data_IF_722956632749
#
_entry.id   IF_722956632749
#
_cell.length_a   1.000
_cell.length_b   1.000
_cell.length_c   1.000
_cell.angle_alpha   90.00
_cell.angle_beta   90.00
_cell.angle_gamma   90.00
#
_symmetry.space_group_name_H-M   'P 1'
#
loop_
_entity.id
_entity.type
_entity.pdbx_description
1 polymer ?
#
# COMPACT_ATOMS: atom_id res chain seq x y z
N UNK A 1 7.47 81.54 -19.19
CA UNK A 1 6.81 82.06 -18.28
C UNK A 1 7.42 81.25 -16.39
N UNK A 2 7.65 81.98 -16.25
CA UNK A 2 8.93 82.38 -14.42
C UNK A 2 9.10 80.57 -14.17
N UNK A 3 10.45 81.46 -13.71
CA UNK A 3 11.62 80.54 -12.63
C UNK A 3 10.89 81.44 -11.86
N UNK A 4 11.91 81.11 -9.98
CA UNK A 4 12.77 80.57 -9.97
C UNK A 4 12.79 80.00 -7.82
N UNK A 5 13.64 79.36 -8.03
CA UNK A 5 14.31 79.16 -6.48
C UNK A 5 13.37 79.01 -5.11
N UNK A 6 14.05 78.16 -4.87
CA UNK A 6 14.68 78.59 -3.01
C UNK A 6 14.39 77.50 -2.26
N UNK A 7 15.98 76.67 -1.55
CA UNK A 7 16.26 77.11 -0.28
C UNK A 7 15.47 75.57 0.57
N UNK A 8 16.20 74.47 1.36
CA UNK A 8 16.24 74.38 2.73
C UNK A 8 15.27 74.40 3.53
N UNK A 9 15.01 73.36 4.32
CA UNK A 9 15.56 72.81 5.74
C UNK A 9 15.15 72.01 6.46
N UNK A 10 16.10 71.56 6.66
CA UNK A 10 16.19 69.92 7.62
C UNK A 10 15.45 70.11 8.71
N UNK A 11 14.53 68.98 9.26
CA UNK A 11 13.51 68.59 9.80
C UNK A 11 13.64 67.46 10.37
N UNK A 12 15.07 67.09 11.32
CA UNK A 12 15.17 66.12 12.28
C UNK A 12 13.92 65.59 12.75
N UNK A 13 13.74 64.45 12.42
CA UNK A 13 12.77 63.69 13.36
C UNK A 13 13.08 63.37 14.51
N UNK A 14 12.80 64.19 15.09
CA UNK A 14 12.92 64.00 16.76
C UNK A 14 12.26 62.86 17.33
N UNK A 15 12.88 61.66 17.49
CA UNK A 15 12.46 60.73 18.06
C UNK A 15 11.54 61.50 19.62
N UNK A 16 10.75 61.29 19.35
CA UNK A 16 9.27 61.64 20.65
C UNK A 16 9.36 60.29 21.29
N UNK A 17 10.47 60.38 22.56
CA UNK A 17 10.50 59.47 23.87
C UNK A 17 9.10 59.96 24.62
N UNK A 18 8.34 58.63 24.35
CA UNK A 18 8.08 58.09 25.66
C UNK A 18 6.89 59.11 26.67
N UNK A 19 5.74 59.81 25.71
CA UNK A 19 4.71 60.32 26.34
C UNK A 19 3.57 59.30 26.95
N UNK A 20 4.07 58.64 28.41
CA UNK A 20 3.16 57.70 29.03
C UNK A 20 1.87 58.11 29.48
N UNK A 21 0.93 58.34 28.55
CA UNK A 21 -0.57 58.76 28.35
C UNK A 21 -1.43 57.52 29.09
N UNK A 22 -2.09 57.74 29.16
CA UNK A 22 -3.11 56.85 29.61
C UNK A 22 -3.63 55.71 28.07
N UNK A 23 -4.10 56.73 27.33
CA UNK A 23 -4.53 56.48 25.92
C UNK A 23 -3.33 55.63 25.45
N UNK A 24 -2.17 55.81 25.32
CA UNK A 24 -0.63 55.24 24.53
C UNK A 24 -0.46 53.73 25.64
N UNK A 25 -1.00 53.63 27.04
CA UNK A 25 -0.98 52.47 27.55
C UNK A 25 -2.62 51.35 27.02
N UNK A 26 -3.51 52.40 26.91
CA UNK A 26 -4.56 51.93 26.48
C UNK A 26 -4.13 51.23 24.82
N UNK A 27 -3.18 51.82 24.09
CA UNK A 27 -3.55 51.17 22.70
C UNK A 27 -2.64 50.46 22.43
N UNK A 28 -1.31 50.67 23.38
CA UNK A 28 -0.56 49.04 23.04
C UNK A 28 -0.84 47.74 24.09
N UNK A 29 -1.43 48.01 25.51
CA UNK A 29 -2.23 46.50 25.93
C UNK A 29 -3.22 46.52 24.84
N UNK A 30 -4.29 47.11 24.41
CA UNK A 30 -5.46 46.36 23.27
C UNK A 30 -4.45 46.28 22.07
N UNK A 31 -3.15 46.29 21.08
CA UNK A 31 -2.64 45.86 20.29
C UNK A 31 -2.17 44.61 20.79
N UNK A 32 -1.73 44.57 22.20
CA UNK A 32 -1.07 43.21 22.74
C UNK A 32 -1.92 42.44 22.89
N UNK A 33 -2.80 43.10 23.35
CA UNK A 33 -4.36 41.61 23.33
C UNK A 33 -4.77 41.10 22.27
N UNK A 34 -4.78 42.18 21.32
CA UNK A 34 -5.44 41.72 20.10
C UNK A 34 -4.21 40.77 19.36
N UNK A 35 -3.22 40.98 19.34
CA UNK A 35 -1.92 40.21 19.00
C UNK A 35 -2.24 38.75 19.93
N UNK A 36 -2.00 38.56 20.84
CA UNK A 36 -2.42 37.22 21.54
C UNK A 36 -3.30 36.95 21.56
N UNK A 37 -4.45 37.40 21.50
CA UNK A 37 -6.18 36.95 20.82
C UNK A 37 -5.69 36.19 19.77
N UNK A 38 -5.35 36.59 18.99
CA UNK A 38 -4.91 36.66 17.28
C UNK A 38 -3.91 35.13 16.94
N UNK A 39 -2.87 35.30 17.73
CA UNK A 39 -2.18 34.08 18.29
C UNK A 39 -2.62 32.90 18.89
N UNK A 40 -3.15 32.91 19.71
CA UNK A 40 -4.34 32.15 20.61
C UNK A 40 -5.40 30.76 19.63
N UNK A 41 -5.54 32.08 18.73
CA UNK A 41 -6.58 31.80 17.43
C UNK A 41 -6.26 30.87 17.00
N UNK A 42 -5.01 31.21 15.88
CA UNK A 42 -3.94 30.96 14.75
C UNK A 42 -3.71 29.28 15.83
N UNK A 43 -3.17 29.07 16.70
CA UNK A 43 -2.74 27.69 17.67
C UNK A 43 -3.50 27.14 18.33
N UNK A 44 -5.26 27.93 18.15
CA UNK A 44 -6.75 26.75 18.62
C UNK A 44 -6.28 25.94 18.27
N UNK A 45 -6.11 25.07 16.81
CA UNK A 45 -6.36 24.02 16.42
C UNK A 45 -5.31 22.89 17.07
N UNK A 46 -3.88 23.48 17.20
CA UNK A 46 -3.22 22.57 17.58
C UNK A 46 -3.17 22.14 18.77
N UNK A 47 -4.11 22.57 19.90
CA UNK A 47 -4.96 22.22 20.93
C UNK A 47 -5.93 20.74 21.05
N UNK A 48 -6.12 20.41 19.66
CA UNK A 48 -7.25 19.26 19.26
C UNK A 48 -6.39 18.13 18.80
N UNK A 49 -5.16 18.25 18.63
CA UNK A 49 -3.61 17.48 18.04
C UNK A 49 -3.45 16.57 20.13
N UNK A 50 -3.47 15.44 19.84
CA UNK A 50 -3.14 14.47 20.19
C UNK A 50 -1.58 14.63 20.02
N UNK A 51 -0.64 15.09 21.53
CA UNK A 51 0.97 14.84 21.54
C UNK A 51 1.09 13.59 20.93
N UNK A 52 0.69 12.66 20.83
CA UNK A 52 0.94 11.28 20.64
C UNK A 52 0.82 11.20 18.78
N UNK A 53 0.33 12.02 18.13
CA UNK A 53 -0.23 12.03 16.87
C UNK A 53 1.02 12.94 16.02
N UNK A 54 1.61 13.77 17.31
CA UNK A 54 2.97 14.88 16.49
C UNK A 54 4.15 13.73 16.06
N UNK A 55 4.86 14.06 14.95
CA UNK A 55 6.06 13.65 14.68
C UNK A 55 7.31 13.95 16.01
N UNK A 56 7.78 13.13 16.38
CA UNK A 56 9.06 13.51 17.35
C UNK A 56 9.78 13.82 16.13
N UNK A 57 11.04 14.86 17.08
CA UNK A 57 12.23 15.57 16.27
C UNK A 57 13.35 14.41 15.43
N UNK A 58 13.41 13.34 15.75
CA UNK A 58 13.84 12.46 15.06
C UNK A 58 13.27 11.96 13.77
N UNK A 59 12.26 11.67 14.11
CA UNK A 59 11.05 11.20 12.64
C UNK A 59 11.17 12.73 11.75
N UNK A 60 11.06 13.67 12.08
CA UNK A 60 11.01 14.82 11.46
C UNK A 60 12.21 15.02 10.48
N UNK A 61 13.25 14.70 11.24
CA UNK A 61 14.62 14.39 10.68
C UNK A 61 15.03 13.27 9.61
N UNK A 62 14.35 12.51 9.96
CA UNK A 62 14.34 11.49 9.36
C UNK A 62 14.90 11.29 7.66
N UNK A 63 16.29 10.87 7.33
CA UNK A 63 16.60 10.83 6.03
C UNK A 63 15.63 9.81 5.31
N UNK A 64 15.40 9.79 4.09
CA UNK A 64 14.88 9.09 2.91
C UNK A 64 15.89 7.46 3.02
N UNK A 65 14.94 6.49 3.26
CA UNK A 65 15.54 5.28 3.35
C UNK A 65 16.81 4.86 2.31
N UNK A 66 16.96 5.25 1.38
CA UNK A 66 18.16 4.89 0.58
C UNK A 66 19.50 5.89 1.15
N UNK A 67 19.26 6.85 1.64
CA UNK A 67 20.32 7.66 2.25
C UNK A 67 20.78 7.58 4.05
N UNK A 68 19.80 6.63 4.53
CA UNK A 68 19.88 6.17 5.86
C UNK A 68 21.32 5.36 6.10
N UNK A 69 22.31 5.49 6.84
CA UNK A 69 23.22 4.61 7.06
C UNK A 69 22.95 3.54 7.94
N UNK A 70 23.67 2.50 8.36
CA UNK A 70 23.65 1.36 8.78
C UNK A 70 23.55 1.45 10.10
N UNK A 71 23.80 3.20 11.02
CA UNK A 71 23.41 3.54 12.09
C UNK A 71 22.03 4.09 12.20
N UNK A 72 21.74 4.97 10.83
CA UNK A 72 20.39 5.73 11.21
C UNK A 72 18.94 4.54 11.17
N UNK A 73 19.50 3.56 10.61
CA UNK A 73 18.67 2.28 10.46
C UNK A 73 18.59 1.54 11.62
N UNK A 74 19.51 1.30 12.47
CA UNK A 74 19.60 1.11 13.58
C UNK A 74 18.86 1.47 14.68
N UNK A 75 18.90 3.07 14.62
CA UNK A 75 18.05 4.11 15.19
C UNK A 75 17.13 3.97 15.08
N UNK A 76 16.47 4.14 13.99
CA UNK A 76 15.17 4.09 12.86
C UNK A 76 14.00 2.77 13.80
N UNK A 77 14.64 1.58 13.54
CA UNK A 77 14.34 0.53 13.67
C UNK A 77 14.07 0.24 15.76
N UNK A 78 15.08 0.90 16.31
CA UNK A 78 14.49 0.74 17.50
C UNK A 78 13.67 2.06 17.92
N UNK A 79 13.52 3.16 17.26
CA UNK A 79 12.19 4.11 17.49
C UNK A 79 11.07 3.36 17.17
N UNK A 80 10.91 2.76 15.85
CA UNK A 80 9.57 2.47 15.79
C UNK A 80 9.39 1.19 16.76
N UNK A 81 10.36 0.23 17.27
CA UNK A 81 10.11 -0.88 18.51
C UNK A 81 9.32 -1.27 19.64
N UNK A 82 10.17 0.66 19.92
CA UNK A 82 9.99 1.23 21.21
C UNK A 82 8.30 2.00 21.12
N UNK A 83 7.56 2.32 19.85
CA UNK A 83 6.20 2.81 19.41
C UNK A 83 5.48 2.02 19.25
N UNK A 84 5.87 0.91 18.81
CA UNK A 84 4.97 -0.19 18.60
C UNK A 84 4.12 -1.05 20.07
N UNK A 85 5.52 -0.89 21.03
CA UNK A 85 5.55 -1.22 22.32
C UNK A 85 5.03 -0.56 23.05
N UNK A 86 5.04 1.13 22.61
CA UNK A 86 4.07 1.88 23.85
C UNK A 86 3.17 1.87 23.39
N UNK A 87 2.63 2.11 21.65
CA UNK A 87 1.14 2.14 21.13
C UNK A 87 -0.09 1.20 21.29
N UNK A 88 0.75 -0.05 21.71
CA UNK A 88 0.36 -1.53 21.01
C UNK A 88 0.43 -2.26 22.25
N UNK A 89 1.46 -2.11 23.32
CA UNK A 89 1.74 -2.81 24.39
C UNK A 89 2.26 -4.52 23.26
N UNK A 90 3.22 -4.63 22.61
CA UNK A 90 3.43 -5.73 21.92
C UNK A 90 5.26 -5.13 21.51
N UNK A 91 5.62 -6.40 22.24
CA UNK A 91 7.15 -6.29 22.17
C UNK A 91 7.68 -7.22 20.30
N UNK A 92 7.84 -5.74 19.92
CA UNK A 92 7.97 -6.22 17.98
C UNK A 92 9.46 -6.37 17.53
N UNK A 93 9.88 -6.90 17.30
CA UNK A 93 11.22 -7.48 16.89
C UNK A 93 10.76 -6.68 15.26
N UNK A 94 11.96 -5.74 14.73
CA UNK A 94 11.79 -5.04 13.72
C UNK A 94 13.02 -5.05 12.79
N UNK A 95 12.95 -5.72 11.89
CA UNK A 95 14.55 -5.93 10.77
C UNK A 95 14.46 -5.48 9.70
N UNK A 96 15.51 -5.29 9.07
CA UNK A 96 15.39 -4.72 7.48
C UNK A 96 16.48 -5.62 6.70
N UNK A 97 15.01 -6.58 5.84
CA UNK A 97 15.72 -8.09 5.51
C UNK A 97 16.39 -7.37 4.05
N UNK A 98 17.81 -7.43 3.64
CA UNK A 98 18.00 -6.68 2.40
C UNK A 98 17.16 -7.36 0.93
N UNK A 99 17.16 -6.55 0.09
CA UNK A 99 17.30 -7.22 -1.46
C UNK A 99 17.43 -8.73 -1.33
N UNK A 100 17.70 -9.80 -2.43
CA UNK A 100 18.10 -10.87 -2.94
C UNK A 100 18.71 -10.89 -4.13
N UNK A 101 20.27 -10.56 -4.30
CA UNK A 101 20.82 -10.60 -5.44
C UNK A 101 20.44 -12.07 -6.40
N UNK A 102 20.71 -11.87 -7.42
CA UNK A 102 20.15 -12.54 -8.65
C UNK A 102 19.01 -13.55 -8.41
N UNK A 103 17.75 -12.48 -8.20
CA UNK A 103 16.27 -13.31 -7.49
C UNK A 103 15.28 -12.33 -8.47
N UNK A 104 14.16 -12.93 -8.99
CA UNK A 104 13.28 -12.25 -9.09
C UNK A 104 12.48 -13.10 -8.85
N UNK A 105 11.63 -12.19 -7.63
CA UNK A 105 10.02 -12.94 -6.91
C UNK A 105 9.04 -12.88 -8.07
N UNK A 106 8.42 -14.08 -8.45
CA UNK A 106 7.24 -13.88 -9.14
C UNK A 106 5.71 -15.00 -8.52
N UNK A 107 4.33 -14.73 -8.76
CA UNK A 107 3.84 -15.43 -8.32
C UNK A 107 3.34 -16.42 -9.27
N UNK A 108 2.88 -17.30 -9.55
CA UNK A 108 1.55 -17.84 -10.16
C UNK A 108 0.50 -18.42 -9.15
N UNK A 109 -0.58 -17.59 -10.08
CA UNK A 109 -2.06 -18.34 -9.34
C UNK A 109 -3.26 -19.49 -9.89
N UNK A 110 -2.84 -20.17 -9.87
CA UNK A 110 -3.91 -21.72 -10.35
C UNK A 110 -5.48 -21.00 -9.98
N UNK A 111 -5.84 -20.29 -11.27
CA UNK A 111 -7.39 -20.25 -11.29
C UNK A 111 -8.46 -21.42 -11.09
N UNK A 112 -7.83 -22.63 -11.66
CA UNK A 112 -8.39 -24.31 -12.21
C UNK A 112 -8.48 -24.89 -10.56
N UNK A 113 -7.78 -23.99 -9.46
CA UNK A 113 -7.87 -24.54 -7.91
C UNK A 113 -8.41 -23.65 -6.84
N UNK A 114 -8.78 -22.51 -7.76
CA UNK A 114 -9.51 -21.46 -6.47
C UNK A 114 -10.48 -21.70 -5.72
N UNK A 115 -11.03 -22.02 -5.25
CA UNK A 115 -12.58 -22.36 -4.56
C UNK A 115 -12.94 -21.34 -3.72
N UNK A 116 -12.22 -19.93 -3.93
CA UNK A 116 -13.27 -18.49 -3.25
C UNK A 116 -13.16 -18.39 -1.61
N UNK A 117 -12.66 -19.44 -1.33
CA UNK A 117 -12.50 -19.72 0.66
C UNK A 117 -11.73 -18.19 1.45
N UNK A 118 -11.03 -17.83 0.67
CA UNK A 118 -10.85 -16.00 1.23
C UNK A 118 -9.74 -16.34 1.93
N UNK A 119 -9.24 -17.70 2.32
CA UNK A 119 -8.42 -17.93 4.18
C UNK A 119 -7.26 -17.03 2.81
N UNK A 120 -6.59 -16.88 2.04
CA UNK A 120 -5.89 -16.19 1.59
C UNK A 120 -5.63 -14.71 2.23
N UNK A 121 -6.74 -14.32 1.80
CA UNK A 121 -7.24 -12.81 2.50
C UNK A 121 -6.92 -12.72 3.90
N UNK A 122 -7.23 -13.45 4.87
CA UNK A 122 -7.60 -13.46 6.29
C UNK A 122 -6.10 -13.75 6.89
N UNK A 123 -5.32 -14.48 6.25
CA UNK A 123 -3.75 -14.60 6.62
C UNK A 123 -2.85 -13.38 6.03
N UNK A 124 -3.02 -13.02 4.63
CA UNK A 124 -2.56 -11.77 4.66
C UNK A 124 -2.81 -10.46 5.36
N UNK A 125 -4.09 -10.15 6.29
CA UNK A 125 -4.21 -9.46 7.21
C UNK A 125 -3.79 -9.58 8.20
N UNK A 126 -4.03 -10.96 8.95
CA UNK A 126 -2.60 -11.17 9.82
C UNK A 126 -1.41 -11.02 9.70
N UNK A 127 -0.88 -11.33 8.90
CA UNK A 127 0.77 -11.29 8.90
C UNK A 127 1.10 -10.17 8.38
N UNK A 128 0.68 -9.54 7.89
CA UNK A 128 1.33 -7.85 7.41
C UNK A 128 0.33 -6.98 8.67
N UNK A 129 -0.16 -7.13 9.33
CA UNK A 129 -0.75 -6.11 10.30
C UNK A 129 -1.85 -5.27 9.80
N UNK A 130 -2.73 -5.65 9.24
CA UNK A 130 -3.42 -4.71 8.71
C UNK A 130 -4.98 -4.61 9.36
N UNK A 131 -5.01 -2.73 8.85
CA UNK A 131 -6.07 -2.40 9.62
C UNK A 131 -7.36 -3.21 10.05
N UNK A 132 -8.40 -3.41 11.04
CA UNK A 132 -9.56 -4.47 10.89
C UNK A 132 -10.60 -3.34 10.88
N UNK A 133 -10.09 -1.77 11.59
CA UNK A 133 -11.55 -0.72 11.57
C UNK A 133 -10.61 0.32 11.03
N UNK A 134 -10.73 1.22 10.03
CA UNK A 134 -11.58 0.96 9.09
C UNK A 134 -10.97 -0.87 7.94
N UNK A 135 -11.49 -1.81 7.52
CA UNK A 135 -10.80 -2.60 7.08
C UNK A 135 -9.94 -2.73 6.03
N UNK A 136 -9.14 -3.18 5.79
CA UNK A 136 -7.86 -3.17 4.80
C UNK A 136 -7.33 -4.64 4.23
N UNK A 137 -7.77 -4.96 2.90
CA UNK A 137 -7.49 -6.04 2.39
C UNK A 137 -6.65 -5.98 1.03
N UNK A 138 -5.45 -6.28 1.15
CA UNK A 138 -4.44 -6.32 0.07
C UNK A 138 -5.02 -7.40 -1.10
N UNK A 139 -5.67 -8.36 -0.70
CA UNK A 139 -5.86 -9.52 -1.96
C UNK A 139 -7.85 -8.84 -2.02
N UNK A 140 -8.26 -8.95 -2.54
CA UNK A 140 -9.65 -9.26 -3.34
C UNK A 140 -9.66 -10.27 -3.54
N UNK A 141 -10.68 -11.31 -3.44
CA UNK A 141 -11.17 -12.63 -4.31
C UNK A 141 -12.64 -11.97 -4.90
N UNK A 142 -12.60 -11.92 -6.11
CA UNK A 142 -13.50 -11.78 -7.25
C UNK A 142 -14.44 -13.07 -7.95
N UNK A 143 -15.78 -13.08 -7.07
CA UNK A 143 -16.92 -14.53 -7.68
C UNK A 143 -17.36 -14.32 -8.60
N UNK A 144 -17.04 -14.63 -9.94
CA UNK A 144 -17.39 -14.44 -11.29
C UNK A 144 -18.37 -15.98 -12.08
N UNK A 145 -19.02 -15.52 -12.59
CA UNK A 145 -20.16 -16.41 -13.52
C UNK A 145 -18.99 -16.96 -14.31
N UNK A 146 -19.60 -18.37 -14.03
CA UNK A 146 -18.48 -19.71 -15.22
C UNK A 146 -19.13 -19.20 -16.69
N UNK A 147 -18.41 -19.03 -17.09
CA UNK A 147 -18.34 -19.34 -19.07
C UNK A 147 -17.88 -17.70 -19.22
N UNK A 148 -17.73 -16.71 -18.16
CA UNK A 148 -17.60 -15.01 -18.23
C UNK A 148 -16.17 -14.81 -17.77
N UNK A 149 -15.06 -14.01 -18.27
CA UNK A 149 -13.95 -13.72 -17.70
C UNK A 149 -14.63 -11.78 -17.37
N UNK A 150 -15.47 -11.67 -17.49
CA UNK A 150 -15.69 -10.30 -17.24
C UNK A 150 -15.89 -9.59 -16.01
N UNK A 151 -14.52 -8.90 -15.53
CA UNK A 151 -14.13 -8.12 -14.32
C UNK A 151 -15.24 -7.16 -13.45
N UNK A 152 -15.76 -6.63 -14.34
CA UNK A 152 -16.39 -5.64 -14.36
C UNK A 152 -17.97 -5.93 -13.59
N UNK A 153 -18.43 -7.20 -14.19
CA UNK A 153 -19.17 -7.73 -13.36
C UNK A 153 -19.52 -8.75 -12.40
N UNK A 154 -17.67 -8.36 -11.69
CA UNK A 154 -17.46 -9.37 -10.82
C UNK A 154 -17.89 -9.33 -8.96
N UNK A 155 -18.58 -10.39 -8.19
CA UNK A 155 -18.54 -10.02 -6.70
C UNK A 155 -17.79 -9.64 -6.12
N UNK A 156 -17.72 -8.93 -5.59
CA UNK A 156 -16.26 -8.60 -4.50
C UNK A 156 -16.77 -8.63 -3.03
N UNK A 157 -17.94 -8.98 -2.86
CA UNK A 157 -18.29 -8.85 -1.42
C UNK A 157 -19.49 -10.48 -1.25
N UNK A 158 -19.15 -11.18 -1.75
CA UNK A 158 -19.83 -12.98 -1.88
C UNK A 158 -19.56 -13.15 -0.22
N UNK A 159 -21.01 -13.63 0.12
CA UNK A 159 -21.20 -14.14 1.12
C UNK A 159 -21.96 -15.32 1.53
N UNK A 160 -22.08 -16.28 0.22
CA UNK A 160 -22.86 -17.63 0.17
C UNK A 160 -22.22 -18.47 1.76
N UNK A 161 -23.67 -19.63 2.41
CA UNK A 161 -23.37 -19.70 3.22
C UNK A 161 -21.93 -21.18 3.09
N UNK A 162 -21.98 -21.51 1.83
CA UNK A 162 -20.86 -22.46 1.40
C UNK A 162 -20.14 -22.02 -0.24
N UNK A 163 -18.83 -22.10 0.30
CA UNK A 163 -17.95 -22.38 -1.05
C UNK A 163 -17.32 -23.49 -1.79
N UNK A 164 -17.13 -23.73 -2.68
CA UNK A 164 -17.02 -23.20 -3.78
C UNK A 164 -18.54 -23.13 -4.09
N UNK A 165 -19.16 -21.85 -4.87
CA UNK A 165 -20.43 -22.30 -5.75
C UNK A 165 -20.00 -22.95 -6.70
N UNK A 166 -21.52 -24.01 -7.27
CA UNK A 166 -21.11 -24.61 -8.31
C UNK A 166 -21.36 -24.07 -9.72
N UNK A 167 -21.79 -22.52 -9.77
CA UNK A 167 -21.75 -21.95 -10.81
C UNK A 167 -20.89 -20.80 -11.22
N UNK A 168 -20.12 -20.47 -9.99
CA UNK A 168 -18.66 -19.48 -10.03
C UNK A 168 -17.33 -20.04 -10.32
N UNK A 169 -16.71 -19.12 -10.66
CA UNK A 169 -15.16 -19.22 -10.13
C UNK A 169 -14.75 -18.14 -9.77
N UNK A 170 -13.28 -18.05 -8.93
CA UNK A 170 -12.81 -17.21 -8.56
C UNK A 170 -11.95 -16.54 -8.66
N UNK A 171 -11.49 -15.38 -9.10
CA UNK A 171 -10.06 -14.98 -9.19
C UNK A 171 -9.57 -13.72 -8.19
N UNK A 172 -8.80 -14.34 -7.13
CA UNK A 172 -8.01 -13.29 -6.69
C UNK A 172 -6.87 -12.81 -7.10
N UNK A 173 -6.91 -11.24 -6.74
CA UNK A 173 -6.40 -9.95 -7.37
C UNK A 173 -5.64 -9.29 -6.42
N UNK A 174 -4.41 -9.16 -6.41
CA UNK A 174 -3.78 -8.34 -5.39
C UNK A 174 -2.36 -7.46 -6.26
N UNK A 175 -1.51 -7.23 -5.74
CA UNK A 175 0.11 -6.39 -6.11
C UNK A 175 0.35 -7.59 -6.84
N UNK A 176 0.64 -7.05 -8.26
CA UNK A 176 1.43 -7.87 -8.90
C UNK A 176 2.58 -7.74 -9.42
N UNK A 177 3.37 -7.08 -8.69
CA UNK A 177 4.66 -6.39 -8.46
C UNK A 177 5.16 -5.92 -10.07
N UNK A 178 4.64 -5.20 -10.69
CA UNK A 178 4.72 -4.85 -11.70
C UNK A 178 6.28 -4.65 -12.41
N UNK A 179 6.70 -5.35 -12.95
CA UNK A 179 8.24 -4.97 -14.13
C UNK A 179 8.81 -3.33 -14.34
N UNK A 180 7.77 -3.20 -14.72
CA UNK A 180 7.26 -1.24 -15.44
C UNK A 180 5.95 -0.70 -14.58
N UNK A 181 6.40 -0.61 -12.94
CA UNK A 181 5.21 0.11 -12.28
C UNK A 181 4.60 1.67 -12.23
N UNK A 182 3.49 1.22 -12.91
CA UNK A 182 3.39 3.31 -12.79
C UNK A 182 3.34 3.46 -11.70
N UNK A 183 3.18 3.05 -10.74
CA UNK A 183 2.82 3.85 -9.30
C UNK A 183 3.82 3.80 -8.56
N UNK A 184 5.18 3.64 -9.20
CA UNK A 184 6.42 4.25 -8.51
C UNK A 184 6.77 5.02 -9.55
N UNK A 185 6.52 5.60 -11.13
CA UNK A 185 6.79 6.82 -11.83
C UNK A 185 6.09 7.63 -11.19
N UNK A 186 4.53 7.54 -10.86
CA UNK A 186 4.08 8.86 -10.03
C UNK A 186 4.20 9.34 -8.83
N UNK A 187 4.78 8.72 -8.24
CA UNK A 187 5.35 9.00 -6.67
C UNK A 187 5.90 10.44 -6.85
N UNK A 188 5.86 11.45 -6.49
CA UNK A 188 6.58 13.06 -6.46
C UNK A 188 7.76 12.63 -5.31
N UNK A 189 7.45 11.95 -4.44
CA UNK A 189 8.56 11.94 -3.36
C UNK A 189 9.58 10.97 -3.68
N UNK A 190 9.21 10.19 -4.64
CA UNK A 190 9.86 8.57 -4.29
C UNK A 190 9.86 7.90 -3.33
N UNK A 191 8.97 7.67 -2.34
CA UNK A 191 8.36 7.07 -1.20
C UNK A 191 7.99 5.50 -1.40
N UNK A 192 8.48 5.34 -3.42
CA UNK A 192 8.00 4.00 -3.84
C UNK A 192 8.98 3.33 -4.74
N UNK A 193 9.47 2.39 -4.58
CA UNK A 193 10.60 1.81 -5.15
C UNK A 193 10.83 0.52 -5.97
N UNK A 194 11.49 0.17 -6.46
CA UNK A 194 11.42 -1.49 -6.96
C UNK A 194 12.64 -1.48 -6.73
N UNK A 195 13.12 -2.57 -5.76
CA UNK A 195 14.12 -3.49 -5.55
C UNK A 195 14.19 -4.54 -6.44
N UNK A 196 16.04 -4.86 -6.27
CA UNK A 196 16.68 -6.13 -6.78
C UNK A 196 16.17 -7.07 -7.27
N UNK A 197 14.89 -7.61 -5.90
CA UNK A 197 14.46 -8.82 -6.19
C UNK A 197 13.18 -8.82 -7.06
N UNK A 198 13.13 -7.70 -7.17
CA UNK A 198 11.71 -7.55 -8.14
C UNK A 198 10.50 -7.02 -6.90
N UNK A 199 10.81 -6.87 -6.03
CA UNK A 199 9.17 -6.24 -5.02
C UNK A 199 9.23 -5.14 -5.04
N UNK A 200 8.46 -4.28 -5.25
CA UNK A 200 8.35 -2.54 -5.49
C UNK A 200 8.09 -3.04 -3.84
N UNK A 201 8.65 -1.60 -3.24
CA UNK A 201 8.51 -1.15 -1.85
C UNK A 201 7.96 0.32 -1.36
N UNK A 202 7.15 0.28 -0.22
CA UNK A 202 6.56 1.70 -0.16
C UNK A 202 7.72 2.00 1.41
N UNK A 203 8.24 3.09 1.71
CA UNK A 203 8.58 3.59 2.54
C UNK A 203 7.57 4.81 3.20
N UNK A 204 6.58 3.97 4.48
CA UNK A 204 5.81 4.45 4.99
C UNK A 204 5.88 5.69 5.63
N UNK A 205 7.43 6.01 5.85
CA UNK A 205 7.59 7.38 7.10
C UNK A 205 7.46 8.28 5.76
N UNK A 206 8.07 8.27 4.55
CA UNK A 206 8.24 8.99 3.22
C UNK A 206 7.04 9.20 2.79
N UNK A 207 5.62 8.37 2.52
CA UNK A 207 5.02 8.09 2.19
C UNK A 207 4.13 9.88 2.22
N UNK A 208 4.18 10.92 1.75
CA UNK A 208 3.25 11.93 1.91
C UNK A 208 1.57 12.01 1.67
N UNK A 209 1.33 10.85 1.10
CA UNK A 209 -0.58 10.31 1.34
C UNK A 209 -1.00 11.01 -0.23
N UNK A 210 -0.23 11.61 -1.05
CA UNK A 210 -0.79 11.98 -2.24
C UNK A 210 -1.82 11.18 -2.99
N UNK A 211 -1.72 10.12 -3.16
CA UNK A 211 -2.74 8.93 -3.36
C UNK A 211 -2.48 8.86 -4.89
N UNK A 212 -1.41 9.79 -5.81
CA UNK A 212 -1.24 9.05 -7.74
C UNK A 212 -0.61 7.88 -7.38
N UNK A 213 -0.16 6.67 -6.72
CA UNK A 213 0.17 5.93 -7.01
C UNK A 213 -1.28 5.11 -6.90
N UNK A 214 -1.82 4.84 -6.22
CA UNK A 214 -3.56 4.73 -6.17
C UNK A 214 -4.12 4.67 -7.21
N UNK A 215 -3.89 5.84 -7.85
CA UNK A 215 -5.34 6.31 -9.31
C UNK A 215 -4.10 5.25 -10.53
N UNK A 216 -2.95 5.52 -10.17
CA UNK A 216 -1.99 4.77 -11.66
C UNK A 216 -1.97 3.33 -11.61
N UNK A 217 -2.76 2.58 -10.26
CA UNK A 217 -2.32 1.16 -10.34
C UNK A 217 -3.65 0.64 -10.87
N UNK A 218 -3.40 -0.20 -11.92
CA UNK A 218 -4.61 -0.96 -13.02
C UNK A 218 -5.37 -2.16 -12.14
N UNK A 219 -4.56 -2.09 -11.36
CA UNK A 219 -5.46 -3.78 -10.47
C UNK A 219 -5.75 -3.06 -9.06
N UNK A 220 -5.71 -1.46 -8.76
CA UNK A 220 -6.73 -1.38 -7.62
C UNK A 220 -5.53 -2.04 -6.19
N UNK A 221 -4.42 -2.17 -6.29
CA UNK A 221 -3.83 -3.05 -5.76
C UNK A 221 -2.96 -2.10 -4.10
N UNK A 222 -3.13 -1.16 -4.45
CA UNK A 222 -3.00 0.21 -3.28
C UNK A 222 -3.71 0.12 -2.67
N UNK A 223 -3.94 0.70 -0.79
CA UNK A 223 -4.61 0.77 -0.53
C UNK A 223 -4.26 1.93 0.56
N UNK A 224 -5.18 2.82 0.72
CA UNK A 224 -4.69 3.74 1.55
C UNK A 224 -5.41 4.23 3.18
N UNK A 225 -4.47 5.11 3.56
CA UNK A 225 -5.11 4.38 5.52
C UNK A 225 -5.88 5.90 5.53
N UNK A 226 -7.60 6.31 5.21
CA UNK A 226 -8.26 7.08 5.52
C UNK A 226 -8.44 7.46 6.88
N UNK A 227 -8.19 6.67 7.77
CA UNK A 227 -8.81 6.52 9.54
C UNK A 227 -7.42 6.00 10.06
N UNK A 228 -7.59 6.05 11.37
CA UNK A 228 -6.82 5.92 11.94
C UNK A 228 -6.29 3.97 11.97
N UNK A 229 -5.56 3.14 11.83
CA UNK A 229 -5.56 1.87 11.36
C UNK A 229 -5.87 1.36 13.11
N UNK A 230 -6.90 0.42 12.85
CA UNK A 230 -6.83 0.10 14.29
C UNK A 230 -6.39 -1.89 14.20
N UNK A 231 -5.81 -2.70 15.40
CA UNK A 231 -5.28 -3.84 14.95
C UNK A 231 -5.74 -4.32 16.89
N UNK A 232 -6.32 -5.18 16.58
CA UNK A 232 -6.13 -5.87 18.14
C UNK A 232 -4.76 -6.00 18.69
N UNK A 233 -4.41 -5.73 20.03
CA UNK A 233 -3.16 -5.91 20.74
C UNK A 233 -2.98 -6.99 20.37
N UNK A 234 -3.45 -7.83 20.97
CA UNK A 234 -3.61 -9.78 20.57
C UNK A 234 -3.31 -9.99 19.58
N UNK A 235 -3.71 -9.55 18.06
CA UNK A 235 -3.86 -9.67 16.71
C UNK A 235 -2.49 -9.46 16.37
N UNK A 236 -1.74 -8.88 16.77
CA UNK A 236 -0.41 -7.92 16.05
C UNK A 236 0.26 -8.88 15.95
N UNK A 237 1.44 -9.31 14.59
CA UNK A 237 2.25 -10.04 14.66
C UNK A 237 3.27 -9.01 15.12
N UNK A 238 4.55 -9.59 15.77
CA UNK A 238 5.31 -8.86 16.59
C UNK A 238 7.17 -9.29 15.46
N UNK A 239 6.74 -9.74 14.29
CA UNK A 239 7.80 -10.43 13.32
C UNK A 239 7.65 -9.24 12.51
N UNK A 240 8.36 -8.00 12.54
CA UNK A 240 8.23 -7.07 11.45
C UNK A 240 9.77 -6.36 10.59
N UNK A 241 9.34 -6.26 9.37
CA UNK A 241 10.29 -5.57 8.78
C UNK A 241 9.70 -3.76 8.08
N UNK A 242 10.86 -3.17 8.12
CA UNK A 242 10.81 -1.71 8.11
C UNK A 242 10.07 -1.25 6.63
N UNK A 243 10.42 -2.07 5.65
CA UNK A 243 9.68 -1.88 4.36
C UNK A 243 8.40 -2.84 4.17
N UNK A 244 7.52 -3.57 5.10
CA UNK A 244 6.79 -4.15 5.12
C UNK A 244 5.70 -4.27 6.13
N UNK A 245 5.47 -4.92 6.95
CA UNK A 245 4.12 -5.56 7.77
C UNK A 245 4.74 -4.53 9.14
N UNK A 246 5.16 -3.70 9.45
CA UNK A 246 5.03 -2.50 10.10
C UNK A 246 3.89 -2.17 10.32
N UNK A 247 2.85 -1.57 11.69
CA UNK A 247 2.08 -0.97 11.88
C UNK A 247 1.58 0.39 10.72
N UNK A 248 0.90 0.90 9.92
CA UNK A 248 1.00 2.15 9.17
C UNK A 248 0.30 2.91 9.81
N UNK A 249 0.48 3.91 9.75
CA UNK A 249 -0.23 5.25 10.55
C UNK A 249 -1.61 6.19 9.23
N UNK A 250 -2.35 6.46 9.79
CA UNK A 250 -2.84 7.33 8.88
C UNK A 250 -2.80 8.20 7.91
N UNK A 251 -2.98 8.33 6.50
CA UNK A 251 -2.48 9.06 5.62
C UNK A 251 -1.54 8.48 4.82
N UNK A 252 -1.10 7.33 5.07
CA UNK A 252 0.10 6.32 4.49
C UNK A 252 -0.65 5.21 3.20
N UNK A 253 -0.24 5.29 2.36
CA UNK A 253 -0.49 4.11 1.41
C UNK A 253 0.24 2.76 1.57
N UNK A 254 -0.55 1.52 1.29
CA UNK A 254 0.21 0.21 1.94
C UNK A 254 -0.36 -0.38 0.34
N UNK A 255 0.65 -1.95 0.23
CA UNK A 255 0.12 -2.82 -0.28
C UNK A 255 0.74 -4.03 -0.15
N UNK A 256 0.48 -5.01 -0.96
CA UNK A 256 1.17 -6.43 -0.94
C UNK A 256 2.55 -5.94 -1.36
N UNK A 257 3.41 -6.88 -0.46
CA UNK A 257 4.84 -6.66 -0.33
C UNK A 257 5.62 -8.12 -0.85
N UNK A 258 4.65 -8.93 -1.22
CA UNK A 258 4.78 -10.79 -1.31
C UNK A 258 5.51 -10.83 0.44
N UNK A 259 5.19 -10.58 1.18
CA UNK A 259 5.95 -10.86 2.58
C UNK A 259 7.06 -10.85 2.63
N UNK A 260 7.39 -9.51 2.03
CA UNK A 260 8.95 -9.61 2.27
C UNK A 260 9.86 -9.75 3.66
N UNK A 261 9.43 -9.79 4.47
CA UNK A 261 9.66 -9.96 5.66
C UNK A 261 9.84 -11.61 6.37
N UNK A 262 9.26 -12.59 4.94
CA UNK A 262 9.18 -13.98 5.01
C UNK A 262 10.13 -14.09 4.27
N UNK A 263 9.76 -13.73 2.81
CA UNK A 263 10.47 -14.37 1.61
C UNK A 263 12.08 -13.99 1.49
N UNK A 264 12.40 -12.77 1.84
CA UNK A 264 14.12 -12.20 2.30
C UNK A 264 14.53 -13.59 3.27
N UNK A 265 13.79 -14.04 3.86
CA UNK A 265 14.52 -15.18 5.20
C UNK A 265 14.41 -16.80 4.82
N UNK A 266 13.68 -16.59 3.83
CA UNK A 266 13.15 -18.14 3.02
C UNK A 266 12.51 -18.59 3.38
N UNK A 267 11.23 -18.19 3.66
CA UNK A 267 9.49 -18.78 3.87
C UNK A 267 8.82 -17.99 3.53
N UNK A 268 7.79 -18.61 3.16
CA UNK A 268 6.69 -18.40 1.92
C UNK A 268 5.71 -17.19 2.34
N UNK A 269 5.33 -16.78 1.27
CA UNK A 269 4.03 -15.93 1.67
C UNK A 269 3.12 -16.53 2.34
N UNK A 270 2.65 -15.51 3.35
CA UNK A 270 1.31 -16.25 4.21
C UNK A 270 -0.07 -16.89 3.73
N UNK A 271 0.05 -15.96 2.43
CA UNK A 271 -1.39 -16.07 1.51
C UNK A 271 -1.07 -17.33 0.49
N UNK A 272 0.07 -17.87 0.57
CA UNK A 272 0.39 -18.98 -0.61
C UNK A 272 0.02 -20.08 0.84
N UNK A 273 0.89 -20.53 1.69
CA UNK A 273 1.13 -21.34 3.07
C UNK A 273 -0.47 -21.75 3.50
N UNK A 274 -1.02 -20.78 3.80
CA UNK A 274 -2.51 -21.47 4.41
C UNK A 274 -3.39 -21.23 2.97
N UNK A 275 -3.17 -21.59 1.90
CA UNK A 275 -4.00 -21.68 0.49
C UNK A 275 -4.43 -23.17 0.50
N UNK A 276 -5.66 -24.09 0.80
CA UNK A 276 -6.06 -25.42 1.24
C UNK A 276 -5.99 -26.05 0.02
N UNK A 277 -5.75 -25.41 -1.17
CA UNK A 277 -6.21 -26.29 -2.68
C UNK A 277 -4.78 -25.87 -3.55
N UNK A 278 -3.44 -25.22 -2.84
CA UNK A 278 -2.21 -25.00 -3.43
C UNK A 278 -2.45 -24.39 -4.83
N UNK A 279 -3.53 -23.33 -4.76
CA UNK A 279 -3.93 -22.62 -6.32
C UNK A 279 -2.65 -21.64 -5.99
N UNK A 280 -1.76 -21.36 -5.09
CA UNK A 280 -0.97 -20.24 -5.19
C UNK A 280 0.40 -20.74 -5.06
N UNK A 281 1.03 -20.24 -6.19
CA UNK A 281 2.86 -20.19 -6.29
C UNK A 281 3.30 -19.92 -5.97
N UNK A 282 4.50 -19.15 -6.02
CA UNK A 282 5.87 -18.32 -5.55
C UNK A 282 7.21 -18.46 -5.80
N UNK A 283 7.88 -18.17 -6.22
CA UNK A 283 9.11 -17.95 -6.12
C UNK A 283 10.28 -17.67 -7.05
N UNK A 284 11.05 -17.74 -7.21
CA UNK A 284 12.36 -17.36 -8.13
C UNK A 284 12.07 -17.59 -9.62
N UNK A 285 11.49 -16.53 -10.72
CA UNK A 285 11.75 -17.13 -11.78
C UNK A 285 12.85 -17.62 -12.80
N UNK A 286 13.86 -16.69 -12.37
CA UNK A 286 15.17 -16.89 -12.75
C UNK A 286 16.20 -18.35 -12.35
N UNK A 287 15.55 -18.96 -11.81
CA UNK A 287 16.08 -20.35 -11.15
C UNK A 287 15.17 -20.97 -12.37
N UNK A 288 15.58 -21.88 -12.95
CA UNK A 288 15.03 -22.74 -13.85
C UNK A 288 14.35 -23.98 -13.53
N UNK A 289 15.14 -24.42 -11.94
CA UNK A 289 14.02 -25.44 -11.33
C UNK A 289 13.10 -24.73 -10.51
N UNK A 290 12.57 -23.69 -10.28
CA UNK A 290 11.37 -23.16 -9.60
C UNK A 290 10.36 -23.62 -9.92
N UNK A 291 9.35 -23.96 -9.07
CA UNK A 291 7.96 -24.21 -9.51
C UNK A 291 7.24 -23.33 -10.80
N UNK A 292 7.66 -21.91 -10.28
CA UNK A 292 7.11 -20.88 -11.47
C UNK A 292 7.73 -20.71 -12.35
N UNK A 293 9.09 -21.30 -12.60
CA UNK A 293 9.69 -21.41 -14.09
C UNK A 293 9.14 -22.34 -14.80
N UNK A 294 8.84 -23.82 -13.84
CA UNK A 294 8.08 -24.42 -14.75
C UNK A 294 7.10 -24.17 -15.08
N UNK A 295 5.83 -23.79 -14.45
CA UNK A 295 4.90 -22.92 -14.50
C UNK A 295 4.83 -22.35 -16.03
N UNK A 296 5.13 -21.31 -15.89
CA UNK A 296 5.54 -20.16 -17.26
C UNK A 296 5.88 -21.05 -18.26
N UNK A 297 6.55 -21.85 -18.11
CA UNK A 297 7.25 -22.39 -19.43
C UNK A 297 6.25 -23.44 -20.14
N UNK A 298 5.55 -24.42 -19.60
CA UNK A 298 4.44 -25.46 -19.38
C UNK A 298 2.94 -25.32 -18.93
N UNK A 299 2.64 -24.13 -19.23
CA UNK A 299 1.12 -24.41 -18.38
C UNK A 299 0.55 -22.78 -19.40
N UNK A 300 -0.88 -23.37 -19.23
CA UNK A 300 -1.08 -21.94 -20.60
C UNK A 300 -1.54 -20.48 -19.49
N UNK A 301 -0.47 -19.82 -19.34
CA UNK A 301 -0.81 -18.68 -18.54
C UNK A 301 -1.58 -17.45 -19.11
N UNK A 302 -2.25 -16.68 -18.37
CA UNK A 302 -2.84 -15.15 -18.47
C UNK A 302 -2.28 -14.45 -17.63
N UNK A 303 -2.42 -13.16 -18.09
CA UNK A 303 -1.95 -12.24 -17.84
C UNK A 303 -2.98 -11.05 -17.97
N UNK A 304 -3.48 -10.68 -16.33
CA UNK A 304 -4.65 -9.52 -16.12
C UNK A 304 -4.00 -8.19 -16.96
N UNK A 305 -4.71 -7.87 -17.51
CA UNK A 305 -4.25 -6.32 -18.53
C UNK A 305 -2.86 -6.35 -18.87
N UNK A 306 -2.96 -7.30 -19.32
CA UNK A 306 -1.71 -7.41 -20.35
C UNK A 306 -1.13 -6.05 -21.85
N UNK A 307 -2.80 -5.75 -22.24
CA UNK A 307 -2.62 -4.19 -23.04
C UNK A 307 -2.36 -3.25 -22.06
N UNK A 308 -2.07 -3.07 -20.97
CA UNK A 308 -1.79 -1.56 -20.32
C UNK A 308 -0.36 -1.85 -20.62
N UNK A 309 0.56 -2.75 -20.55
CA UNK A 309 2.03 -2.64 -20.50
C UNK A 309 2.97 -2.70 -19.16
N UNK A 310 1.98 -2.68 -17.76
CA UNK A 310 2.88 -2.78 -17.01
C UNK A 310 3.68 -4.40 -16.33
N UNK A 311 3.88 -4.66 -17.48
CA UNK A 311 4.75 -5.95 -17.25
C UNK A 311 4.75 -7.00 -15.90
N UNK A 312 3.84 -7.38 -15.59
CA UNK A 312 3.00 -7.62 -14.17
C UNK A 312 4.29 -8.94 -13.81
N UNK A 313 4.80 -9.60 -12.49
CA UNK A 313 5.30 -10.47 -11.81
C UNK A 313 4.40 -11.45 -11.25
N UNK A 314 2.98 -11.35 -11.29
CA UNK A 314 2.22 -12.19 -11.46
C UNK A 314 0.80 -13.02 -12.10
N UNK A 315 1.12 -14.14 -12.21
CA UNK A 315 0.68 -14.76 -13.65
C UNK A 315 -0.58 -15.46 -13.06
N UNK A 316 -1.66 -15.39 -13.99
CA UNK A 316 -3.06 -16.67 -13.62
C UNK A 316 -2.59 -17.94 -14.45
N UNK A 317 -2.53 -19.13 -13.91
CA UNK A 317 -2.43 -19.99 -14.94
C UNK A 317 -3.66 -20.87 -14.43
N UNK A 318 -3.77 -22.02 -15.46
CA UNK A 318 -5.29 -23.39 -15.92
C UNK A 318 -4.66 -24.69 -16.06
N UNK A 319 -5.09 -25.49 -15.02
CA UNK A 319 -4.89 -26.66 -15.54
C UNK A 319 -5.07 -27.50 -16.68
N UNK A 320 -4.28 -27.97 -17.26
CA UNK A 320 -4.57 -28.42 -19.22
C UNK A 320 -5.12 -29.57 -18.85
N UNK A 321 -6.30 -30.41 -19.40
CA UNK A 321 -7.17 -31.66 -19.50
C UNK A 321 -8.26 -31.66 -18.22
N UNK A 322 -9.36 -31.59 -18.60
CA UNK A 322 -10.68 -31.75 -17.42
C UNK A 322 -10.84 -30.08 -17.46
N UNK A 323 -11.62 -29.51 -18.03
CA UNK A 323 -12.89 -28.65 -17.55
C UNK A 323 -13.13 -29.25 -16.08
N UNK A 324 -13.41 -28.56 -15.83
CA UNK A 324 -13.98 -28.84 -13.99
C UNK A 324 -15.36 -29.23 -14.07
N UNK A 325 -15.63 -29.22 -14.90
CA UNK A 325 -16.90 -29.87 -16.12
C UNK A 325 -16.59 -31.28 -16.88
N UNK A 326 -17.17 -32.35 -16.68
CA UNK A 326 -16.29 -33.68 -17.49
C UNK A 326 -16.07 -33.62 -18.82
N UNK A 327 -16.18 -32.46 -19.84
CA UNK A 327 -16.37 -32.39 -21.18
C UNK A 327 -14.73 -31.78 -21.46
N UNK A 328 -13.90 -32.64 -22.31
CA UNK A 328 -13.13 -32.24 -22.89
C UNK A 328 -13.70 -30.92 -23.79
N UNK A 329 -13.13 -29.86 -24.20
CA UNK A 329 -13.49 -28.95 -24.80
C UNK A 329 -13.36 -29.68 -26.62
N UNK A 330 -12.61 -30.34 -26.83
CA UNK A 330 -12.28 -31.61 -27.67
C UNK A 330 -13.69 -32.34 -27.66
N UNK A 331 -14.40 -32.40 -26.91
CA UNK A 331 -16.06 -33.41 -26.90
C UNK A 331 -16.74 -32.56 -28.56
N UNK A 332 -16.89 -33.09 -29.54
CA UNK A 332 -17.79 -32.98 -30.61
C UNK A 332 -18.98 -32.68 -30.37
N UNK A 333 -19.85 -33.07 -29.27
CA UNK A 333 -21.13 -33.04 -28.64
C UNK A 333 -21.57 -31.78 -28.95
N UNK A 334 -20.65 -30.73 -28.25
CA UNK A 334 -20.55 -28.80 -27.58
C UNK A 334 -20.73 -28.42 -29.13
N UNK A 335 -20.41 -28.70 -30.12
CA UNK A 335 -20.13 -28.17 -31.00
C UNK A 335 -21.30 -27.87 -32.47
N UNK A 336 -22.71 -28.73 -32.17
CA UNK A 336 -23.41 -29.09 -33.44
C UNK A 336 -25.00 -27.65 -33.48
N UNK A 337 -24.65 -26.72 -34.27
CA UNK A 337 -26.08 -26.58 -34.28
C UNK A 337 -27.05 -26.47 -34.81
N UNK A 338 -27.87 -26.64 -34.22
CA UNK A 338 -29.03 -27.74 -35.04
C UNK A 338 -29.08 -27.40 -36.21
N UNK A 339 -29.22 -28.24 -37.37
CA UNK A 339 -30.28 -28.87 -38.23
C UNK A 339 -31.37 -27.92 -38.75
N UNK A 340 -31.48 -27.02 -39.33
CA UNK A 340 -32.98 -26.36 -39.16
C UNK A 340 -33.69 -27.47 -40.51
N UNK A 341 -34.59 -28.08 -39.44
CA UNK A 341 -35.66 -29.40 -39.82
C UNK A 341 -37.01 -28.58 -40.74
N UNK A 342 -36.33 -28.45 -41.98
CA UNK A 342 -37.39 -28.53 -43.08
C UNK A 342 -39.07 -29.05 -42.35
N UNK A 343 -39.92 -28.42 -42.26
CA UNK A 343 -41.49 -28.51 -42.32
C UNK A 343 -42.18 -27.14 -42.43
#
# INVERSE_FOLDING_TARGET
>A
MATPDSASTSAKTETDANDSTRRGFLTLGAAAFAGAAAFAAAISPLKDLDPEDLPTPAEFLQKHYKEMTDEDKKEVLQRIADEVQRRRHVAAEIVDPPPLDGVEFVYGLNISRCIGCRKCVHACVNENNQSRAPEIQYIRVLEMEKGSINVETANHHYDPETVPNPDKWYLPVQCHQCADPPCVKVCPVEATWQEADGITVIDYDWCIGCRYCEAACPYWARRFNFAEPRIPDDEINPQMAYLSNRPRDKGVMEKCTFCLQRTRVGKLPACLEVCPTGSRKFGNVLDPNSEVAYILKHKRVYVLKEDVGTIPRFFYYFDERGSRYHDSIDDPSVGAEPEASDV
#
